data_IF_652992081896
#
_entry.id   IF_652992081896
#
_cell.length_a   1.000
_cell.length_b   1.000
_cell.length_c   1.000
_cell.angle_alpha   90.00
_cell.angle_beta   90.00
_cell.angle_gamma   90.00
#
_symmetry.space_group_name_H-M   'P 1'
#
loop_
_entity.id
_entity.type
_entity.pdbx_description
1 polymer ?
#
# COMPACT_ATOMS: atom_id res chain seq x y z
N UNK A 1 5.95 11.44 -1.21
CA UNK A 1 6.24 11.37 -2.63
C UNK A 1 5.69 10.50 -3.78
N UNK A 2 5.65 10.65 -4.99
CA UNK A 2 4.90 10.61 -6.21
C UNK A 2 5.66 9.56 -7.09
N UNK A 3 4.90 8.75 -7.64
CA UNK A 3 5.86 7.72 -8.71
C UNK A 3 5.13 8.63 -9.99
N UNK A 4 6.15 8.49 -10.75
CA UNK A 4 5.83 9.06 -12.09
C UNK A 4 5.68 8.00 -13.31
N UNK A 5 4.48 7.84 -14.01
CA UNK A 5 4.11 7.07 -14.71
C UNK A 5 4.00 7.63 -16.42
N UNK A 6 4.11 7.04 -17.61
CA UNK A 6 3.60 7.42 -19.16
C UNK A 6 1.99 6.88 -18.48
N UNK A 7 1.21 7.81 -19.02
CA UNK A 7 -0.21 7.56 -19.27
C UNK A 7 -0.79 7.34 -20.63
N UNK A 8 -1.79 6.57 -20.71
CA UNK A 8 -2.29 6.43 -22.34
C UNK A 8 -2.52 7.34 -23.26
N UNK A 9 -2.19 8.44 -22.79
CA UNK A 9 -2.13 9.63 -23.86
C UNK A 9 -1.10 9.83 -24.18
N UNK A 10 0.31 9.44 -23.90
CA UNK A 10 1.77 9.94 -23.59
C UNK A 10 2.41 10.79 -22.74
N UNK A 11 1.05 11.23 -21.73
CA UNK A 11 1.41 12.58 -20.72
C UNK A 11 2.37 12.03 -19.98
N UNK A 12 2.78 12.78 -19.27
CA UNK A 12 2.97 12.27 -17.81
C UNK A 12 2.19 12.31 -16.46
N UNK A 13 2.01 10.85 -15.99
CA UNK A 13 1.04 11.13 -14.58
C UNK A 13 1.66 10.48 -13.34
N UNK A 14 1.31 11.38 -12.06
CA UNK A 14 1.84 11.28 -11.19
C UNK A 14 0.88 10.66 -10.23
N UNK A 15 1.35 9.37 -9.40
CA UNK A 15 0.69 8.70 -8.34
C UNK A 15 1.51 8.84 -7.20
N UNK A 16 0.44 8.70 -6.24
CA UNK A 16 0.56 8.97 -4.63
C UNK A 16 0.76 7.10 -4.00
N UNK A 17 1.62 6.49 -4.09
CA UNK A 17 1.80 4.98 -3.73
C UNK A 17 0.66 4.98 -2.36
N UNK A 18 0.34 5.81 -1.72
CA UNK A 18 -0.45 5.71 -0.08
C UNK A 18 -1.86 5.74 -0.49
N UNK A 19 -2.29 6.01 -1.86
CA UNK A 19 -3.75 6.17 -2.13
C UNK A 19 -4.05 5.21 -3.24
N UNK A 20 -2.76 4.08 -3.34
CA UNK A 20 -3.36 2.92 -4.98
C UNK A 20 -4.06 2.04 -3.65
N UNK A 21 -5.19 1.62 -4.55
CA UNK A 21 -6.16 0.50 -3.75
C UNK A 21 -5.90 -0.97 -4.87
N UNK A 22 -5.69 -0.56 -5.96
CA UNK A 22 -5.75 -1.74 -6.65
C UNK A 22 -4.99 -1.29 -8.22
N UNK A 23 -4.22 -2.21 -8.67
CA UNK A 23 -3.43 -2.26 -10.05
C UNK A 23 -3.44 -3.34 -10.93
N UNK A 24 -4.29 -3.26 -12.28
CA UNK A 24 -4.88 -4.33 -12.90
C UNK A 24 -4.42 -4.06 -14.13
N UNK A 25 -4.49 -5.22 -15.00
CA UNK A 25 -4.68 -5.22 -16.19
C UNK A 25 -5.87 -4.33 -16.75
N UNK A 26 -5.74 -3.20 -17.70
CA UNK A 26 -6.42 -3.03 -18.78
C UNK A 26 -6.60 -3.31 -19.72
N UNK A 27 -8.33 -4.42 -20.18
CA UNK A 27 -9.12 -5.00 -20.74
C UNK A 27 -9.60 -4.08 -21.79
N UNK A 28 -8.96 -4.00 -23.46
CA UNK A 28 -10.05 -3.26 -24.20
C UNK A 28 -11.10 -3.58 -24.59
N UNK A 29 -12.42 -3.05 -25.26
CA UNK A 29 -13.87 -3.75 -25.57
C UNK A 29 -13.44 -5.00 -26.60
N UNK A 30 -12.43 -5.13 -27.10
CA UNK A 30 -12.10 -6.37 -27.64
C UNK A 30 -11.16 -7.51 -26.95
N UNK A 31 -10.57 -7.31 -25.78
CA UNK A 31 -10.16 -8.51 -25.42
C UNK A 31 -8.16 -7.60 -25.31
N UNK A 32 -7.86 -7.17 -25.70
CA UNK A 32 -6.83 -7.01 -26.35
C UNK A 32 -6.00 -5.91 -25.34
N UNK A 33 -5.08 -6.03 -24.37
CA UNK A 33 -4.24 -5.50 -23.69
C UNK A 33 -4.45 -4.66 -24.32
N UNK A 34 -5.09 -3.37 -23.40
CA UNK A 34 -4.25 -1.62 -23.74
C UNK A 34 -3.13 -1.27 -22.40
N UNK A 35 -3.16 -1.97 -21.73
CA UNK A 35 -1.67 -1.37 -21.05
C UNK A 35 -2.48 -1.69 -19.23
N UNK A 36 -2.05 -1.03 -18.20
CA UNK A 36 -2.35 -0.74 -16.66
C UNK A 36 -2.91 0.15 -16.28
N UNK A 37 -4.09 -0.12 -15.48
CA UNK A 37 -5.19 1.07 -14.76
C UNK A 37 -4.67 0.55 -13.12
N UNK A 38 -4.40 1.70 -12.57
CA UNK A 38 -4.35 2.32 -11.16
C UNK A 38 -5.45 2.74 -10.77
N UNK A 39 -5.86 2.32 -9.70
CA UNK A 39 -7.49 2.32 -8.90
C UNK A 39 -6.97 3.26 -7.85
N UNK A 40 -7.12 4.30 -7.85
CA UNK A 40 -7.15 5.25 -6.63
C UNK A 40 -7.89 5.86 -5.72
N UNK A 41 -7.92 5.17 -4.10
CA UNK A 41 -9.08 5.50 -2.88
C UNK A 41 -8.19 6.84 -2.15
N UNK A 42 -9.14 7.75 -2.69
CA UNK A 42 -9.38 9.46 -2.26
C UNK A 42 -9.41 9.29 -0.37
N UNK A 43 -9.45 10.50 0.11
CA UNK A 43 -9.59 10.43 1.58
C UNK A 43 -11.39 10.11 1.78
N UNK A 44 -11.98 9.92 2.68
CA UNK A 44 -13.22 9.73 2.50
C UNK A 44 -14.12 8.31 1.84
N UNK A 45 -13.15 7.58 1.49
CA UNK A 45 -13.80 6.01 0.61
C UNK A 45 -14.33 6.18 -0.85
N UNK A 46 -14.02 7.44 -1.32
CA UNK A 46 -14.43 7.98 -2.50
C UNK A 46 -13.01 7.32 -3.80
N UNK A 47 -13.65 6.15 -4.10
CA UNK A 47 -12.67 5.38 -5.36
C UNK A 47 -12.81 6.28 -6.22
N UNK A 48 -11.45 6.95 -6.43
CA UNK A 48 -11.59 8.19 -7.73
C UNK A 48 -11.07 7.09 -8.51
N UNK A 49 -11.66 7.67 -10.37
CA UNK A 49 -11.64 6.79 -11.55
C UNK A 49 -9.94 6.12 -11.63
N UNK A 50 -10.01 4.92 -12.58
CA UNK A 50 -9.18 4.21 -12.47
C UNK A 50 -7.79 5.21 -13.86
N UNK A 51 -6.63 5.22 -13.18
CA UNK A 51 -5.90 5.98 -14.08
C UNK A 51 -4.95 5.06 -15.05
N UNK A 52 -5.62 5.66 -16.12
CA UNK A 52 -4.50 4.05 -17.49
C UNK A 52 -2.73 4.91 -17.28
N UNK A 53 -2.12 3.65 -17.36
CA UNK A 53 -0.58 3.98 -17.67
C UNK A 53 -0.66 3.04 -18.50
N UNK A 54 0.95 3.55 -19.12
CA UNK A 54 1.36 1.98 -20.03
C UNK A 54 2.80 1.60 -19.04
N UNK A 55 2.79 0.03 -19.44
CA UNK A 55 3.64 -1.09 -18.80
C UNK A 55 2.59 -2.03 -18.62
N UNK A 56 3.11 -3.02 -18.11
CA UNK A 56 2.56 -4.57 -17.50
C UNK A 56 2.23 -4.24 -15.86
N UNK A 57 1.20 -4.78 -15.90
CA UNK A 57 0.67 -4.61 -14.43
C UNK A 57 1.70 -4.92 -13.57
N UNK A 58 2.54 -6.22 -13.19
CA UNK A 58 3.56 -6.15 -12.52
C UNK A 58 4.36 -5.72 -12.26
N UNK A 59 5.13 -4.66 -13.13
CA UNK A 59 6.04 -3.72 -13.20
C UNK A 59 5.44 -2.77 -12.44
N UNK A 60 4.43 -2.04 -12.76
CA UNK A 60 3.86 -0.54 -12.66
C UNK A 60 3.44 -1.08 -10.95
N UNK A 61 3.04 -2.20 -10.12
CA UNK A 61 2.73 -2.51 -8.94
C UNK A 61 4.41 -2.53 -8.27
N UNK A 62 4.75 -3.43 -8.88
CA UNK A 62 6.62 -3.86 -8.02
C UNK A 62 7.16 -1.97 -7.83
N UNK A 63 6.95 -1.12 -8.89
CA UNK A 63 7.26 0.32 -8.95
C UNK A 63 7.21 0.94 -7.74
N UNK A 64 5.30 0.77 -7.19
CA UNK A 64 4.46 1.39 -6.49
C UNK A 64 4.77 0.76 -5.49
N UNK A 65 5.05 -0.67 -5.12
CA UNK A 65 5.47 -1.61 -3.62
C UNK A 65 6.83 -0.64 -3.03
N UNK A 66 8.11 -0.30 -3.79
CA UNK A 66 9.48 -0.28 -3.98
C UNK A 66 9.30 1.31 -3.44
N UNK A 67 8.08 1.70 -4.06
CA UNK A 67 7.99 3.52 -3.29
C UNK A 67 7.18 3.58 -2.01
N UNK A 68 6.36 2.32 -1.76
CA UNK A 68 6.01 2.54 -0.75
C UNK A 68 6.24 2.76 0.62
N UNK A 69 6.59 3.84 1.10
CA UNK A 69 6.97 4.23 2.59
C UNK A 69 7.49 2.63 3.26
N UNK A 70 8.33 2.79 4.00
CA UNK A 70 8.18 1.12 5.17
C UNK A 70 7.61 1.63 6.37
N UNK A 71 6.34 1.29 6.61
CA UNK A 71 5.57 1.79 7.69
C UNK A 71 6.33 0.20 8.63
N UNK A 72 7.10 0.25 9.60
CA UNK A 72 7.37 -0.76 10.48
C UNK A 72 6.68 -0.14 11.36
N UNK A 73 5.41 -0.79 11.73
CA UNK A 73 4.52 -0.57 13.02
C UNK A 73 5.70 -0.92 14.37
N UNK A 74 5.79 0.90 15.01
CA UNK A 74 6.60 -0.01 15.96
C UNK A 74 5.35 -0.59 17.19
N UNK A 75 5.60 -2.18 16.98
CA UNK A 75 5.24 -2.87 17.58
C UNK A 75 5.83 -2.39 19.59
N UNK A 76 5.24 -2.18 20.37
CA UNK A 76 5.98 -1.77 21.52
C UNK A 76 6.13 -3.14 21.83
N UNK A 77 7.73 -3.59 22.23
CA UNK A 77 7.94 -5.09 22.61
C UNK A 77 7.18 -5.57 24.12
N UNK A 78 5.93 -5.77 24.22
CA UNK A 78 5.02 -6.32 25.12
C UNK A 78 5.59 -7.12 25.84
N UNK A 79 6.79 -7.78 26.22
CA UNK A 79 7.28 -8.54 26.85
C UNK A 79 8.68 -8.18 27.71
N UNK A 80 8.59 -7.40 28.53
CA UNK A 80 9.65 -6.98 29.49
C UNK A 80 8.91 -6.68 30.82
N UNK A 81 7.75 -7.59 31.54
CA UNK A 81 7.44 -7.57 32.77
C UNK A 81 7.52 -8.89 33.03
N UNK A 82 8.80 -9.75 32.79
CA UNK A 82 9.24 -11.07 33.37
C UNK A 82 10.11 -10.63 34.80
N UNK A 83 9.47 -9.50 35.65
CA UNK A 83 9.77 -9.63 37.18
C UNK A 83 9.23 -10.60 38.04
N UNK A 84 10.04 -11.58 37.90
CA UNK A 84 9.42 -13.16 39.42
C UNK A 84 9.66 -12.64 40.39
N UNK A 85 8.81 -12.66 41.41
CA UNK A 85 9.38 -12.74 43.06
C UNK A 85 8.04 -12.10 43.79
N UNK A 86 7.10 -12.76 44.00
CA UNK A 86 7.26 -14.09 45.13
C UNK A 86 6.88 -13.54 46.23
N UNK A 87 5.61 -13.14 46.84
CA UNK A 87 5.77 -12.78 48.27
C UNK A 87 5.44 -14.41 49.18
N UNK A 88 6.00 -14.58 49.59
CA UNK A 88 5.55 -15.84 50.91
C UNK A 88 4.91 -14.81 52.15
N UNK A 89 4.29 -15.79 52.60
CA UNK A 89 3.52 -15.48 53.90
C UNK A 89 4.25 -15.23 55.03
N UNK A 90 3.11 -14.50 55.93
CA UNK A 90 3.18 -14.92 57.29
C UNK A 90 2.42 -14.17 58.42
N UNK A 91 0.83 -13.86 59.08
CA UNK A 91 0.53 -15.32 60.30
C UNK A 91 0.80 -14.16 61.41
N UNK A 92 -0.40 -14.55 61.97
CA UNK A 92 -0.40 -13.82 63.63
C UNK A 92 -0.06 -12.28 63.72
N UNK A 93 -0.89 -11.56 64.27
CA UNK A 93 -1.74 -12.18 65.58
C UNK A 93 -2.44 -11.11 65.74
#
# INVERSE_FOLDING_TARGET
>A
MLVRFTGGDGKDVWVSPLHVKVVREKTGIFGKKKGTEIVVQMPGGVSGGGVHVEGEPEEVARVISEAFPTIIPYLPDDDRASGRGGVPGSGGD
#
